data_IF_209834855513
#
_entry.id   IF_209834855513
#
_cell.length_a   1.000
_cell.length_b   1.000
_cell.length_c   1.000
_cell.angle_alpha   90.00
_cell.angle_beta   90.00
_cell.angle_gamma   90.00
#
_symmetry.space_group_name_H-M   'P 1'
#
loop_
_entity.id
_entity.type
_entity.pdbx_description
1 polymer ?
#
# COMPACT_ATOMS: atom_id res chain seq x y z
N UNK A 1 -29.04 1.12 -6.25
CA UNK A 1 -28.28 1.21 -4.89
C UNK A 1 -28.47 2.70 -4.45
N UNK A 2 -28.20 2.85 -3.34
CA UNK A 2 -28.10 4.66 -3.02
C UNK A 2 -27.61 5.11 -3.43
N UNK A 3 -27.70 6.38 -3.75
CA UNK A 3 -27.11 7.94 -3.71
C UNK A 3 -25.98 8.14 -2.36
N UNK A 4 -24.96 7.93 -2.24
CA UNK A 4 -24.17 8.28 -1.54
C UNK A 4 -23.26 9.97 -1.78
N UNK A 5 -23.70 10.82 -0.55
CA UNK A 5 -23.02 12.08 -0.84
C UNK A 5 -21.67 11.40 0.01
N UNK A 6 -20.51 12.46 -0.46
CA UNK A 6 -19.16 12.86 -0.08
C UNK A 6 -18.79 14.04 0.63
N UNK A 7 -17.91 14.44 1.57
CA UNK A 7 -17.02 15.97 2.15
C UNK A 7 -16.30 15.67 1.01
N UNK A 8 -15.68 17.29 0.75
CA UNK A 8 -14.12 17.25 0.55
C UNK A 8 -12.95 16.48 1.58
N UNK A 9 -13.66 16.28 2.58
CA UNK A 9 -12.56 15.76 3.82
C UNK A 9 -12.36 14.17 2.86
N UNK A 10 -13.38 13.53 3.10
CA UNK A 10 -13.59 12.35 2.46
C UNK A 10 -13.13 12.06 0.84
N UNK A 11 -13.23 13.07 0.26
CA UNK A 11 -12.92 13.01 -1.33
C UNK A 11 -10.95 13.43 -1.38
N UNK A 12 -10.66 13.65 -0.50
CA UNK A 12 -9.30 14.61 -0.73
C UNK A 12 -8.06 13.64 -0.79
N UNK A 13 -7.61 13.82 -1.88
CA UNK A 13 -6.52 12.77 -2.38
C UNK A 13 -7.05 11.49 -3.07
N UNK A 14 -8.25 11.39 -3.65
CA UNK A 14 -8.85 10.06 -3.61
C UNK A 14 -8.35 10.53 -5.46
N UNK A 15 -8.21 8.84 -6.03
CA UNK A 15 -7.21 8.48 -7.28
C UNK A 15 -8.26 8.89 -8.09
N UNK A 16 -8.09 9.98 -9.06
CA UNK A 16 -9.58 10.15 -10.25
C UNK A 16 -9.11 9.20 -11.57
N UNK A 17 -10.05 8.37 -12.06
CA UNK A 17 -9.74 7.30 -13.02
C UNK A 17 -10.69 7.85 -14.51
N UNK A 18 -9.60 7.70 -15.30
CA UNK A 18 -10.37 8.07 -16.75
C UNK A 18 -11.70 6.39 -17.05
N UNK A 19 -12.28 6.67 -18.17
CA UNK A 19 -12.83 5.92 -18.79
C UNK A 19 -12.41 4.71 -19.35
N UNK A 20 -10.77 4.84 -19.75
CA UNK A 20 -10.08 3.68 -20.11
C UNK A 20 -9.20 3.21 -19.17
N UNK A 21 -9.52 3.67 -17.56
CA UNK A 21 -8.88 2.75 -16.68
C UNK A 21 -7.35 3.46 -16.70
N UNK A 22 -6.92 4.76 -16.87
CA UNK A 22 -5.60 5.15 -16.29
C UNK A 22 -6.16 6.62 -15.23
N UNK A 23 -4.70 6.75 -14.34
CA UNK A 23 -4.44 7.37 -13.37
C UNK A 23 -5.20 8.93 -13.88
N UNK A 24 -6.10 9.41 -14.14
CA UNK A 24 -6.07 11.08 -14.19
C UNK A 24 -5.39 11.79 -13.37
N UNK A 25 -5.40 11.43 -12.54
CA UNK A 25 -5.17 12.72 -10.94
C UNK A 25 -5.38 12.22 -9.69
N UNK A 26 -5.51 13.50 -8.74
CA UNK A 26 -6.00 13.34 -7.37
C UNK A 26 -7.03 14.27 -6.76
N UNK A 27 -7.83 14.17 -6.10
CA UNK A 27 -8.84 15.26 -5.72
C UNK A 27 -7.87 16.08 -4.68
N UNK A 28 -8.31 17.47 -5.31
CA UNK A 28 -7.64 18.64 -4.26
C UNK A 28 -8.61 18.76 -3.75
N UNK A 29 -9.71 19.54 -4.34
CA UNK A 29 -11.10 20.25 -4.08
C UNK A 29 -11.74 20.33 -4.49
N UNK A 30 -12.86 20.92 -3.95
CA UNK A 30 -14.34 21.07 -5.01
C UNK A 30 -14.63 22.43 -5.37
N UNK A 31 -14.24 23.36 -6.44
CA UNK A 31 -15.20 24.53 -6.99
C UNK A 31 -16.96 24.63 -7.30
N UNK A 32 -17.42 25.47 -6.36
CA UNK A 32 -18.47 25.43 -7.09
C UNK A 32 -18.95 26.90 -7.76
N UNK A 33 -19.57 26.85 -9.22
CA UNK A 33 -19.60 28.43 -9.85
C UNK A 33 -21.00 28.31 -9.87
N UNK A 34 -21.69 28.98 -9.95
CA UNK A 34 -23.24 29.11 -9.78
C UNK A 34 -24.14 28.34 -9.07
N UNK A 35 -24.38 27.15 -10.47
CA UNK A 35 -25.10 25.76 -9.85
C UNK A 35 -24.52 24.54 -10.61
N UNK A 36 -23.35 24.95 -10.98
CA UNK A 36 -22.22 23.87 -11.77
C UNK A 36 -21.10 23.82 -10.36
N UNK A 37 -21.12 22.10 -9.71
CA UNK A 37 -19.89 22.43 -9.13
C UNK A 37 -18.58 21.34 -10.00
N UNK A 38 -17.36 21.43 -9.75
CA UNK A 38 -16.51 20.91 -10.37
C UNK A 38 -15.35 20.10 -9.41
N UNK A 39 -14.55 19.04 -9.33
CA UNK A 39 -13.76 18.29 -8.98
C UNK A 39 -12.27 19.12 -9.43
N UNK A 40 -11.42 19.18 -8.88
CA UNK A 40 -9.90 20.17 -8.73
C UNK A 40 -9.22 19.32 -8.94
N UNK A 41 -8.78 18.68 -9.85
CA UNK A 41 -7.98 17.52 -10.14
C UNK A 41 -6.34 17.98 -9.73
N UNK A 42 -5.47 17.38 -9.48
CA UNK A 42 -4.40 17.45 -9.19
C UNK A 42 -3.47 16.64 -9.89
N UNK A 43 -2.13 16.89 -10.10
CA UNK A 43 -1.01 15.80 -10.77
C UNK A 43 0.24 16.09 -9.67
N UNK A 44 0.96 14.78 -9.45
CA UNK A 44 2.52 15.21 -8.88
C UNK A 44 3.54 15.19 -9.70
N UNK A 45 4.26 16.37 -10.03
CA UNK A 45 5.66 16.36 -10.51
C UNK A 45 6.69 15.72 -9.63
N UNK A 46 7.99 15.03 -9.70
CA UNK A 46 9.42 15.30 -9.47
C UNK A 46 9.99 16.06 -10.08
N UNK A 47 10.50 17.29 -9.35
CA UNK A 47 11.59 18.51 -10.00
C UNK A 47 12.69 18.43 -9.22
N UNK A 48 13.98 18.30 -10.22
CA UNK A 48 15.21 18.70 -9.35
C UNK A 48 15.32 19.67 -8.75
N UNK A 49 15.30 20.32 -7.54
CA UNK A 49 15.83 21.33 -6.63
C UNK A 49 16.96 21.63 -6.32
N UNK A 50 17.87 22.63 -6.51
CA UNK A 50 18.77 22.50 -4.98
C UNK A 50 18.27 23.02 -3.92
N UNK A 51 19.18 22.32 -3.05
CA UNK A 51 18.77 21.71 -1.82
C UNK A 51 19.93 21.69 -0.80
N UNK A 52 20.21 22.40 0.26
CA UNK A 52 21.46 22.06 0.94
C UNK A 52 21.59 21.09 1.34
N UNK A 53 22.53 20.53 1.07
CA UNK A 53 23.22 19.13 1.63
C UNK A 53 23.48 19.34 3.45
N UNK A 54 22.92 19.96 4.08
CA UNK A 54 22.99 19.54 5.92
C UNK A 54 23.59 19.18 6.08
N UNK A 55 24.01 17.77 5.89
CA UNK A 55 25.27 16.68 6.57
C UNK A 55 26.00 17.21 5.92
N UNK A 56 26.79 17.52 4.61
CA UNK A 56 27.82 17.78 4.42
C UNK A 56 28.14 19.22 5.24
N UNK A 57 26.95 20.44 5.40
CA UNK A 57 27.01 21.75 5.80
C UNK A 57 27.54 21.18 7.33
N UNK A 58 26.67 20.62 8.45
CA UNK A 58 26.91 20.33 9.57
C UNK A 58 28.36 19.52 9.79
N UNK A 59 29.49 18.85 8.87
CA UNK A 59 30.73 18.46 9.06
C UNK A 59 31.75 19.84 9.14
N UNK A 60 30.99 20.60 7.82
CA UNK A 60 31.85 21.95 7.88
C UNK A 60 32.72 22.61 8.63
N UNK A 61 31.13 23.24 9.37
CA UNK A 61 31.20 23.72 10.65
C UNK A 61 31.53 23.00 11.93
N UNK A 62 31.17 21.86 11.85
CA UNK A 62 31.73 20.91 12.98
C UNK A 62 33.36 20.81 13.29
N UNK A 63 33.86 21.61 12.21
CA UNK A 63 35.32 21.34 12.20
C UNK A 63 35.55 22.54 12.66
N UNK A 64 35.10 24.36 12.69
CA UNK A 64 35.18 25.20 12.85
C UNK A 64 34.33 25.70 14.60
N UNK A 65 33.47 25.23 14.41
CA UNK A 65 32.66 25.95 15.54
C UNK A 65 32.18 24.64 16.67
N UNK A 66 31.53 24.73 17.59
CA UNK A 66 30.90 23.86 18.59
C UNK A 66 29.45 24.08 18.30
N UNK A 67 29.08 22.71 17.79
CA UNK A 67 27.52 22.61 17.33
C UNK A 67 26.82 21.39 18.36
N UNK A 68 25.54 22.01 19.20
CA UNK A 68 25.03 20.86 19.80
C UNK A 68 24.40 19.75 19.11
N UNK A 69 24.18 20.02 17.80
CA UNK A 69 23.83 19.02 17.01
C UNK A 69 22.48 19.00 15.92
N UNK A 70 21.65 19.48 16.76
CA UNK A 70 20.57 19.80 16.83
C UNK A 70 19.90 21.33 15.70
N UNK A 71 20.84 21.79 15.85
CA UNK A 71 20.67 23.38 15.06
C UNK A 71 18.99 23.46 14.02
N UNK A 72 18.22 24.66 14.19
CA UNK A 72 18.20 24.46 12.83
C UNK A 72 18.56 24.89 11.39
N UNK A 73 18.40 24.42 10.17
CA UNK A 73 18.84 24.70 9.18
C UNK A 73 19.61 26.29 8.83
N UNK A 74 18.39 27.22 9.32
CA UNK A 74 18.66 28.47 9.23
C UNK A 74 20.08 29.37 10.09
N UNK A 75 19.98 28.62 11.06
CA UNK A 75 21.06 28.57 12.09
C UNK A 75 22.01 28.41 11.42
N UNK A 76 22.40 27.09 11.06
CA UNK A 76 23.51 26.69 10.44
C UNK A 76 24.11 27.63 9.20
N UNK A 77 22.97 28.41 8.32
CA UNK A 77 23.17 28.75 7.05
C UNK A 77 24.18 29.71 7.83
N UNK A 78 23.23 30.77 8.80
CA UNK A 78 23.90 31.86 9.50
C UNK A 78 25.28 31.84 9.26
N UNK A 79 25.63 30.68 10.48
CA UNK A 79 26.86 30.95 10.97
C UNK A 79 27.65 30.33 9.65
N UNK A 80 27.32 29.65 8.76
CA UNK A 80 28.47 29.47 7.70
C UNK A 80 28.97 30.63 6.86
N UNK A 81 27.44 31.60 6.58
CA UNK A 81 28.03 33.31 6.14
C UNK A 81 28.57 33.80 6.58
N UNK A 82 28.71 33.66 8.53
CA UNK A 82 29.67 34.52 9.57
C UNK A 82 30.87 34.01 9.38
N UNK A 83 30.98 32.42 9.22
CA UNK A 83 32.42 32.08 9.11
C UNK A 83 33.18 32.06 7.58
N UNK A 84 32.52 32.74 6.63
CA UNK A 84 32.71 33.17 5.36
C UNK A 84 32.95 31.45 4.28
N UNK A 85 32.08 30.96 5.23
CA UNK A 85 32.05 29.26 4.75
C UNK A 85 31.31 29.00 3.37
N UNK A 86 31.60 28.10 2.18
CA UNK A 86 30.55 28.19 0.75
C UNK A 86 29.66 26.89 1.16
N UNK A 87 28.63 27.24 0.81
CA UNK A 87 27.44 26.58 1.55
C UNK A 87 26.92 25.53 0.32
N UNK A 88 27.62 24.20 1.05
CA UNK A 88 27.24 22.55 0.06
C UNK A 88 25.85 22.83 -0.75
N UNK A 89 25.87 22.64 -2.06
CA UNK A 89 24.15 22.47 -2.46
C UNK A 89 24.61 20.86 -3.23
N UNK A 90 23.37 20.34 -3.12
CA UNK A 90 22.77 19.58 -3.59
C UNK A 90 21.46 19.09 -4.34
N UNK A 91 21.29 18.28 -5.55
CA UNK A 91 20.27 18.14 -6.31
C UNK A 91 19.25 17.31 -5.51
N UNK A 92 17.99 17.89 -4.95
CA UNK A 92 17.11 16.62 -4.71
C UNK A 92 15.99 16.50 -5.34
N UNK A 93 14.98 15.56 -5.18
CA UNK A 93 14.03 15.31 -6.00
C UNK A 93 12.93 15.60 -4.34
N UNK A 94 12.03 16.91 -5.53
CA UNK A 94 10.94 17.05 -4.64
C UNK A 94 9.67 17.09 -5.35
N UNK A 95 8.58 17.00 -4.73
CA UNK A 95 7.09 16.54 -5.36
C UNK A 95 6.19 18.01 -5.35
N UNK A 96 5.92 18.57 -6.61
CA UNK A 96 4.97 19.28 -6.66
C UNK A 96 3.65 19.08 -6.78
N UNK A 97 2.08 19.60 -6.48
CA UNK A 97 0.75 19.78 -6.78
C UNK A 97 0.99 20.47 -7.86
N UNK A 98 0.29 20.24 -8.95
CA UNK A 98 -0.33 21.13 -10.40
C UNK A 98 -1.55 20.35 -10.38
N UNK A 99 -2.09 21.41 -10.45
CA UNK A 99 -3.65 21.59 -11.18
C UNK A 99 -3.75 21.12 -12.20
N UNK A 100 -4.39 20.02 -12.78
CA UNK A 100 -4.19 19.38 -13.73
C UNK A 100 -5.96 19.74 -14.83
N UNK A 101 -6.50 20.09 -14.17
CA UNK A 101 -8.28 20.31 -14.65
C UNK A 101 -8.83 20.34 -13.89
N UNK A 102 -10.21 21.27 -14.40
CA UNK A 102 -11.41 20.52 -13.50
C UNK A 102 -12.33 20.11 -14.21
N UNK A 103 -12.92 18.67 -13.21
CA UNK A 103 -13.84 17.44 -13.62
C UNK A 103 -15.28 17.77 -13.16
N UNK A 104 -16.51 18.51 -14.44
CA UNK A 104 -17.26 17.98 -14.26
C UNK A 104 -18.27 17.42 -13.05
N UNK A 105 -19.04 16.96 -12.11
CA UNK A 105 -19.56 15.95 -11.23
C UNK A 105 -20.60 14.97 -12.20
N UNK A 106 -21.04 15.82 -13.87
CA UNK A 106 -22.03 15.38 -14.97
C UNK A 106 -20.80 14.45 -15.45
N UNK A 107 -19.79 14.11 -15.33
CA UNK A 107 -18.33 13.24 -15.70
C UNK A 107 -18.30 11.91 -15.12
N UNK A 108 -18.61 12.26 -13.56
CA UNK A 108 -18.39 11.49 -12.16
C UNK A 108 -19.60 10.25 -12.83
N UNK A 109 -18.94 9.24 -12.50
CA UNK A 109 -19.95 7.53 -12.78
C UNK A 109 -19.86 7.34 -11.50
N UNK A 110 -18.89 7.02 -10.97
CA UNK A 110 -18.97 6.66 -9.75
C UNK A 110 -17.91 7.57 -8.62
N UNK A 111 -18.36 7.61 -7.15
CA UNK A 111 -17.52 7.34 -6.33
C UNK A 111 -17.62 6.61 -5.30
N UNK A 112 -16.14 5.93 -4.89
CA UNK A 112 -16.02 4.86 -3.71
C UNK A 112 -15.22 5.19 -3.19
N UNK A 113 -15.07 4.38 -1.53
CA UNK A 113 -14.59 4.71 -0.96
C UNK A 113 -14.55 3.41 0.16
N UNK A 114 -13.38 3.13 0.20
CA UNK A 114 -13.08 1.33 1.05
C UNK A 114 -11.99 1.07 1.71
N UNK A 115 -11.95 0.21 2.50
CA UNK A 115 -10.78 -0.22 3.39
C UNK A 115 -10.98 -1.71 2.34
N UNK A 116 -9.31 -2.30 2.02
CA UNK A 116 -8.86 -2.92 1.74
C UNK A 116 -7.36 -3.93 3.00
N UNK A 117 -7.83 -4.86 3.07
CA UNK A 117 -6.66 -5.56 3.64
C UNK A 117 -5.99 -6.46 3.34
N UNK A 118 -4.72 -6.92 2.98
CA UNK A 118 -4.08 -7.77 1.50
C UNK A 118 -2.55 -8.01 2.24
N UNK A 119 -2.45 -8.43 2.24
CA UNK A 119 -1.24 -9.28 2.49
C UNK A 119 -0.32 -8.66 4.07
N UNK A 120 -0.79 -8.18 4.82
CA UNK A 120 -0.70 -7.44 6.31
C UNK A 120 -0.57 -6.02 5.58
N UNK A 121 -1.10 -5.50 4.22
CA UNK A 121 -1.24 -3.52 4.41
C UNK A 121 -2.72 -3.85 4.38
N UNK A 122 -3.06 -2.71 5.21
CA UNK A 122 -3.99 -2.23 4.94
C UNK A 122 -4.08 -1.29 4.42
N UNK A 123 -5.00 -0.60 3.34
CA UNK A 123 -4.83 0.76 2.65
C UNK A 123 -6.62 0.99 2.71
N UNK A 124 -6.58 2.11 2.82
CA UNK A 124 -7.55 3.28 2.63
C UNK A 124 -7.95 3.37 1.05
N UNK A 125 -8.70 2.86 0.45
CA UNK A 125 -8.65 3.21 -1.02
C UNK A 125 -10.07 4.33 -1.08
N UNK A 126 -9.51 5.47 -2.12
CA UNK A 126 -10.74 6.32 -2.66
C UNK A 126 -10.54 6.69 -4.55
N UNK A 127 -11.88 6.50 -4.82
CA UNK A 127 -11.72 6.43 -6.44
C UNK A 127 -12.71 6.98 -6.77
N UNK A 128 -12.92 8.05 -7.78
CA UNK A 128 -13.59 8.84 -8.71
C UNK A 128 -13.06 8.55 -9.98
N UNK A 129 -14.34 7.56 -10.56
CA UNK A 129 -14.38 7.04 -12.11
C UNK A 129 -15.36 7.82 -12.88
N UNK A 130 -14.32 8.52 -13.99
CA UNK A 130 -14.93 8.92 -15.07
C UNK A 130 -15.48 8.47 -16.21
N UNK A 131 -16.88 8.76 -16.74
CA UNK A 131 -17.41 8.48 -18.17
C UNK A 131 -16.23 9.21 -19.22
N UNK A 132 -15.33 10.10 -18.83
CA UNK A 132 -14.32 10.38 -20.36
C UNK A 132 -13.06 9.95 -20.23
N UNK A 133 -12.36 10.16 -21.52
CA UNK A 133 -11.30 9.45 -21.39
C UNK A 133 -10.38 10.37 -20.71
N UNK A 134 -10.19 11.35 -20.23
CA UNK A 134 -9.36 12.54 -19.92
C UNK A 134 -8.01 12.30 -19.95
N UNK A 135 -7.45 11.08 -19.35
CA UNK A 135 -5.81 10.72 -19.42
C UNK A 135 -5.34 10.37 -20.86
N UNK A 136 -6.18 9.14 -21.01
CA UNK A 136 -5.85 8.95 -22.75
C UNK A 136 -6.00 10.26 -23.66
N UNK A 137 -6.87 10.91 -23.49
CA UNK A 137 -6.78 11.85 -24.17
C UNK A 137 -5.49 12.62 -24.31
N UNK A 138 -5.61 13.48 -22.76
CA UNK A 138 -4.19 14.19 -22.48
C UNK A 138 -2.94 13.56 -22.93
N UNK A 139 -2.84 11.93 -22.92
CA UNK A 139 -1.52 11.15 -23.22
C UNK A 139 -1.60 11.02 -25.25
N UNK A 140 -2.11 11.82 -25.50
CA UNK A 140 -2.81 11.33 -27.13
C UNK A 140 -3.27 9.79 -27.23
N UNK A 141 -3.23 9.21 -26.38
CA UNK A 141 -3.49 7.44 -26.68
C UNK A 141 -4.75 7.30 -27.25
N UNK A 142 -5.06 6.45 -28.10
CA UNK A 142 -6.24 5.79 -28.91
C UNK A 142 -7.22 5.03 -27.94
N UNK A 143 -8.65 6.23 -27.70
CA UNK A 143 -9.33 5.50 -26.97
C UNK A 143 -10.47 4.84 -28.00
N UNK A 144 -10.29 3.73 -28.11
CA UNK A 144 -10.78 2.31 -28.53
C UNK A 144 -12.22 1.94 -28.17
N UNK A 145 -13.77 2.50 -28.49
CA UNK A 145 -14.62 2.01 -28.14
C UNK A 145 -14.62 0.84 -27.77
N UNK A 146 -14.30 -0.56 -28.73
CA UNK A 146 -14.05 -1.96 -28.63
C UNK A 146 -13.69 -2.19 -27.41
N UNK A 147 -14.05 -3.51 -26.47
CA UNK A 147 -13.27 -4.07 -25.32
C UNK A 147 -12.04 -4.17 -26.23
N UNK A 148 -10.95 -3.64 -25.61
CA UNK A 148 -9.23 -4.03 -26.06
C UNK A 148 -9.03 -5.55 -25.73
N UNK A 149 -8.55 -6.65 -26.46
CA UNK A 149 -7.78 -7.74 -26.17
C UNK A 149 -6.74 -7.72 -25.52
N UNK A 150 -6.53 -7.41 -24.23
CA UNK A 150 -5.97 -8.33 -23.20
C UNK A 150 -5.72 -9.30 -22.65
N UNK A 151 -4.14 -9.67 -22.65
CA UNK A 151 -3.64 -11.05 -21.70
C UNK A 151 -4.41 -10.67 -20.35
N UNK A 152 -4.99 -11.79 -20.08
CA UNK A 152 -5.02 -12.16 -18.79
C UNK A 152 -4.44 -11.45 -17.40
N UNK A 153 -3.19 -12.23 -17.67
CA UNK A 153 -2.02 -11.35 -16.99
C UNK A 153 -1.47 -10.16 -17.17
N UNK A 154 -2.08 -9.12 -17.64
CA UNK A 154 -2.50 -7.51 -17.25
C UNK A 154 -3.43 -7.24 -16.49
N UNK A 155 -4.20 -7.96 -16.01
CA UNK A 155 -5.39 -7.76 -14.86
C UNK A 155 -4.77 -7.98 -13.71
N UNK A 156 -4.13 -8.60 -13.67
CA UNK A 156 -3.23 -9.64 -12.07
C UNK A 156 -2.36 -8.39 -11.70
N UNK A 157 -2.39 -8.03 -10.13
CA UNK A 157 -1.91 -7.17 -9.68
C UNK A 157 -2.84 -5.93 -9.60
N UNK A 158 -3.54 -5.54 -10.46
CA UNK A 158 -4.60 -4.16 -10.38
C UNK A 158 -5.77 -4.15 -9.85
N UNK A 159 -5.99 -2.81 -9.12
CA UNK A 159 -7.36 -2.62 -8.29
C UNK A 159 -8.08 -2.54 -9.41
N UNK A 160 -9.22 -3.52 -9.48
CA UNK A 160 -10.30 -3.54 -10.27
C UNK A 160 -11.94 -2.95 -9.68
N UNK A 161 -12.39 -2.01 -10.53
CA UNK A 161 -13.86 -1.04 -10.32
C UNK A 161 -14.39 -1.52 -10.51
N UNK A 162 -15.63 -1.68 -10.52
CA UNK A 162 -17.20 -2.00 -10.87
C UNK A 162 -17.97 -0.48 -11.20
N UNK A 163 -18.27 -0.13 -12.42
CA UNK A 163 -18.84 1.41 -12.39
C UNK A 163 -20.67 1.36 -11.82
N UNK A 164 -20.96 0.13 -11.44
CA UNK A 164 -22.05 -0.22 -10.69
C UNK A 164 -22.07 -0.43 -9.40
N UNK A 165 -20.63 -1.55 -8.64
CA UNK A 165 -20.73 -1.92 -7.07
C UNK A 165 -19.32 -1.06 -6.82
N UNK A 166 -19.07 -0.37 -7.40
CA UNK A 166 -17.75 0.40 -6.63
C UNK A 166 -16.45 -0.37 -6.53
N UNK A 167 -15.43 0.34 -5.68
CA UNK A 167 -14.34 -0.95 -5.39
C UNK A 167 -14.49 -1.99 -5.26
N UNK A 168 -14.32 -3.42 -5.99
CA UNK A 168 -14.04 -4.79 -6.04
C UNK A 168 -13.29 -4.81 -5.19
N UNK A 169 -11.45 -4.47 -5.05
CA UNK A 169 -10.67 -4.88 -4.73
C UNK A 169 -8.94 -5.36 -5.32
N UNK A 170 -8.30 -6.23 -5.53
CA UNK A 170 -7.02 -6.38 -5.95
C UNK A 170 -7.23 -7.69 -6.78
N UNK A 171 -7.30 -7.57 -7.90
CA UNK A 171 -7.20 -8.95 -8.88
C UNK A 171 -5.90 -9.73 -8.59
N UNK A 172 -6.01 -11.27 -7.97
CA UNK A 172 -4.87 -11.78 -7.62
C UNK A 172 -4.47 -13.27 -8.05
N UNK A 173 -5.53 -13.60 -8.70
CA UNK A 173 -5.65 -15.14 -9.86
C UNK A 173 -6.79 -14.57 -10.64
N UNK A 174 -5.83 -15.89 -11.52
CA UNK A 174 -6.89 -16.54 -13.07
C UNK A 174 -7.37 -17.66 -12.47
N UNK A 175 -8.65 -17.70 -12.80
CA UNK A 175 -9.26 -18.80 -12.07
C UNK A 175 -10.17 -19.47 -13.00
N UNK A 176 -10.64 -20.21 -13.47
CA UNK A 176 -11.88 -21.24 -13.93
C UNK A 176 -12.95 -21.26 -13.79
N UNK A 177 -14.08 -21.20 -14.43
CA UNK A 177 -15.64 -21.64 -13.88
C UNK A 177 -15.89 -22.84 -15.31
N UNK A 178 -16.84 -23.83 -15.19
CA UNK A 178 -17.10 -24.20 -16.46
C UNK A 178 -17.12 -23.57 -17.68
N UNK A 179 -16.57 -23.45 -18.50
CA UNK A 179 -16.46 -22.58 -19.50
C UNK A 179 -16.09 -21.59 -19.91
N UNK A 180 -15.97 -21.17 -19.19
CA UNK A 180 -15.17 -19.41 -18.61
C UNK A 180 -14.24 -18.84 -17.90
N UNK A 181 -13.23 -17.95 -18.11
CA UNK A 181 -12.12 -17.50 -17.52
C UNK A 181 -12.88 -16.51 -16.25
N UNK A 182 -12.47 -16.47 -15.43
CA UNK A 182 -12.47 -15.07 -14.85
C UNK A 182 -11.16 -14.39 -13.94
N UNK A 183 -11.52 -13.39 -12.76
CA UNK A 183 -10.45 -13.18 -11.97
C UNK A 183 -10.90 -13.41 -10.80
N UNK A 184 -9.89 -14.07 -9.34
CA UNK A 184 -10.23 -13.61 -8.11
C UNK A 184 -9.80 -12.50 -7.93
N UNK A 185 -11.02 -11.35 -7.43
CA UNK A 185 -10.52 -10.13 -6.75
C UNK A 185 -10.72 -10.19 -5.13
N UNK A 186 -9.37 -9.80 -4.50
CA UNK A 186 -9.61 -9.96 -3.02
C UNK A 186 -9.97 -8.63 -2.69
N UNK A 187 -10.66 -8.62 -1.51
CA UNK A 187 -10.65 -7.26 -0.36
C UNK A 187 -9.94 -7.47 0.67
N UNK A 188 -10.49 -8.47 1.08
CA UNK A 188 -9.30 -9.25 2.73
C UNK A 188 -9.02 -10.77 2.07
N UNK A 189 -7.57 -10.06 2.26
CA UNK A 189 -6.69 -11.48 2.04
C UNK A 189 -4.95 -11.51 3.01
N UNK A 190 -5.79 -11.82 4.74
CA UNK A 190 -4.78 -11.62 5.39
C UNK A 190 -4.26 -13.20 5.83
N UNK A 191 -3.01 -12.88 6.12
CA UNK A 191 -2.22 -14.16 6.44
C UNK A 191 -1.49 -14.45 7.68
N UNK A 192 -1.74 -14.80 8.58
CA UNK A 192 -1.09 -15.09 10.08
C UNK A 192 -0.05 -15.64 9.62
N UNK A 193 1.20 -15.37 10.17
CA UNK A 193 2.57 -15.85 10.49
C UNK A 193 2.12 -17.20 11.92
N UNK A 194 2.06 -18.56 12.05
CA UNK A 194 1.94 -19.13 12.75
C UNK A 194 3.50 -20.34 13.23
N UNK A 195 3.53 -20.52 14.47
CA UNK A 195 4.72 -21.40 14.40
C UNK A 195 4.14 -23.23 13.99
N UNK A 196 4.32 -23.72 13.73
CA UNK A 196 3.87 -25.04 14.09
C UNK A 196 4.55 -25.53 15.32
N UNK A 197 3.72 -25.39 16.43
CA UNK A 197 4.28 -26.06 17.71
C UNK A 197 4.56 -27.38 18.07
N UNK A 198 4.02 -28.08 17.70
CA UNK A 198 4.19 -29.70 17.99
C UNK A 198 5.36 -30.21 17.14
N UNK A 199 5.44 -29.47 16.20
CA UNK A 199 6.92 -29.81 15.12
C UNK A 199 7.86 -29.12 15.71
N UNK A 200 7.73 -27.78 15.97
CA UNK A 200 8.61 -26.93 17.13
C UNK A 200 9.06 -27.89 18.51
N UNK A 201 8.32 -27.66 18.94
CA UNK A 201 8.69 -28.46 20.05
C UNK A 201 9.10 -29.82 20.17
N UNK A 202 8.68 -30.66 19.33
CA UNK A 202 9.36 -32.15 18.90
C UNK A 202 10.49 -31.98 18.56
N UNK A 203 10.85 -30.85 17.74
CA UNK A 203 12.39 -30.72 16.93
C UNK A 203 13.68 -30.17 18.49
N UNK A 204 12.72 -29.52 19.63
CA UNK A 204 13.40 -29.27 20.85
C UNK A 204 13.80 -29.86 21.48
N UNK A 205 13.16 -31.14 21.42
CA UNK A 205 12.56 -32.20 22.73
C UNK A 205 13.98 -32.76 21.60
N UNK A 206 14.12 -33.48 20.10
CA UNK A 206 15.16 -34.07 19.57
C UNK A 206 16.64 -33.50 19.63
N UNK A 207 16.63 -31.71 20.26
CA UNK A 207 18.25 -31.78 20.35
C UNK A 207 18.57 -31.89 21.60
N UNK A 208 17.59 -32.38 22.41
CA UNK A 208 18.41 -32.68 23.90
C UNK A 208 17.74 -31.55 25.03
N UNK A 209 17.15 -30.82 24.78
CA UNK A 209 16.86 -29.67 25.42
C UNK A 209 15.43 -29.29 26.02
N UNK A 210 15.78 -30.57 27.15
CA UNK A 210 14.67 -30.83 28.13
C UNK A 210 13.98 -29.55 28.92
N UNK A 211 14.84 -28.79 29.41
CA UNK A 211 14.74 -27.92 30.22
C UNK A 211 13.69 -26.77 29.57
N UNK A 212 14.22 -26.58 28.32
CA UNK A 212 13.51 -26.04 27.18
C UNK A 212 12.24 -26.08 26.85
N UNK A 213 12.13 -27.54 26.47
CA UNK A 213 11.20 -28.45 26.22
C UNK A 213 9.86 -28.14 27.16
N UNK A 214 10.17 -28.28 28.19
CA UNK A 214 9.62 -28.59 29.56
C UNK A 214 8.33 -27.02 29.55
N UNK A 215 9.19 -25.95 29.68
CA UNK A 215 8.92 -24.62 29.75
C UNK A 215 8.10 -24.49 28.62
N UNK A 216 8.45 -24.82 27.46
CA UNK A 216 7.77 -24.46 26.20
C UNK A 216 5.83 -25.20 26.40
N UNK A 217 6.35 -26.65 26.99
CA UNK A 217 5.04 -27.35 26.48
C UNK A 217 4.08 -27.08 27.61
N UNK A 218 4.64 -26.37 28.57
CA UNK A 218 4.04 -25.66 30.06
C UNK A 218 3.24 -24.30 29.86
N UNK A 219 3.80 -23.59 28.90
CA UNK A 219 3.23 -22.22 28.30
C UNK A 219 2.14 -22.57 27.50
N UNK A 220 2.45 -23.87 26.68
CA UNK A 220 1.13 -24.15 25.50
C UNK A 220 1.16 -25.49 25.35
N UNK A 221 0.14 -26.24 25.68
CA UNK A 221 0.20 -27.94 25.33
C UNK A 221 0.33 -28.26 23.70
N UNK A 222 1.49 -28.60 23.29
CA UNK A 222 1.02 -28.74 22.03
C UNK A 222 0.70 -29.69 21.53
N UNK A 223 -0.39 -30.46 22.05
CA UNK A 223 -1.46 -31.44 21.44
C UNK A 223 -2.59 -30.73 21.59
N UNK A 224 -2.77 -29.74 22.27
CA UNK A 224 -4.05 -29.20 21.97
C UNK A 224 -4.28 -27.55 21.04
N UNK A 225 -3.07 -26.96 20.86
CA UNK A 225 -2.43 -26.12 20.35
C UNK A 225 -1.82 -26.58 19.36
N UNK A 226 -2.01 -27.24 18.42
CA UNK A 226 -0.40 -27.21 17.76
C UNK A 226 -0.24 -26.53 16.83
N UNK A 227 -0.73 -25.10 16.50
CA UNK A 227 -0.26 -24.16 16.20
C UNK A 227 -0.26 -23.12 17.09
N UNK A 228 0.91 -21.95 17.29
CA UNK A 228 0.73 -20.73 18.09
C UNK A 228 1.13 -19.41 16.69
N UNK A 229 0.12 -18.11 17.31
CA UNK A 229 0.70 -17.14 16.66
C UNK A 229 1.82 -16.72 16.63
N UNK A 230 2.68 -16.12 15.87
CA UNK A 230 3.81 -15.40 16.13
C UNK A 230 3.69 -13.93 16.83
N UNK A 231 2.35 -13.86 17.18
CA UNK A 231 2.44 -12.57 17.99
C UNK A 231 2.77 -12.49 19.10
N UNK A 232 3.17 -14.03 19.51
CA UNK A 232 3.36 -14.62 20.37
C UNK A 232 4.90 -14.57 20.81
N UNK A 233 5.65 -14.15 20.13
CA UNK A 233 7.07 -14.35 20.13
C UNK A 233 7.72 -13.65 21.32
N UNK A 234 7.51 -12.92 21.75
CA UNK A 234 8.32 -11.90 22.47
C UNK A 234 7.99 -12.44 23.99
N UNK A 235 6.93 -13.35 24.08
CA UNK A 235 6.52 -14.43 25.72
C UNK A 235 7.43 -15.44 25.33
N UNK A 236 7.26 -16.43 24.40
CA UNK A 236 8.08 -17.24 24.17
C UNK A 236 9.54 -16.84 24.27
N UNK A 237 9.84 -15.77 24.04
CA UNK A 237 11.58 -15.32 24.01
C UNK A 237 11.70 -15.16 25.88
N UNK A 238 10.80 -14.31 26.44
CA UNK A 238 11.00 -13.95 27.76
C UNK A 238 10.92 -15.07 28.65
N UNK A 239 10.22 -16.47 27.89
CA UNK A 239 9.74 -17.51 28.66
C UNK A 239 11.15 -18.36 28.66
N UNK A 240 12.24 -18.20 27.34
CA UNK A 240 13.44 -18.89 27.52
C UNK A 240 14.25 -18.18 28.00
N UNK A 241 13.77 -17.01 28.51
CA UNK A 241 15.53 -16.35 29.34
C UNK A 241 15.88 -16.93 30.39
N UNK A 242 17.10 -17.03 30.47
CA UNK A 242 17.75 -17.84 31.47
C UNK A 242 18.59 -19.40 30.77
N UNK A 243 17.78 -20.11 29.93
CA UNK A 243 18.30 -21.19 28.98
C UNK A 243 19.34 -20.97 28.17
N UNK A 244 20.58 -21.92 28.58
CA UNK A 244 21.84 -21.36 27.51
C UNK A 244 21.18 -21.34 26.17
N UNK A 245 20.35 -22.10 25.84
CA UNK A 245 20.82 -22.33 24.28
C UNK A 245 19.47 -20.94 23.69
N UNK A 246 19.26 -20.30 24.55
CA UNK A 246 18.09 -19.71 24.05
C UNK A 246 17.80 -19.09 22.51
N UNK A 247 19.10 -18.82 21.64
CA UNK A 247 19.37 -18.24 20.46
C UNK A 247 19.36 -19.09 19.23
N UNK A 248 19.57 -19.89 20.11
CA UNK A 248 19.58 -21.48 18.88
C UNK A 248 18.37 -21.98 18.94
N UNK A 249 17.43 -22.09 20.57
CA UNK A 249 16.03 -22.29 20.13
C UNK A 249 15.48 -21.18 19.25
N UNK A 250 15.44 -20.22 19.06
CA UNK A 250 14.86 -18.64 18.47
C UNK A 250 15.02 -19.37 17.14
N UNK A 251 16.35 -19.65 17.26
CA UNK A 251 17.03 -19.48 15.10
C UNK A 251 16.15 -21.03 14.63
N UNK A 252 15.90 -21.98 15.24
CA UNK A 252 15.49 -23.26 15.29
C UNK A 252 13.75 -23.15 14.73
N UNK A 253 13.08 -21.66 16.17
CA UNK A 253 11.57 -21.68 15.21
C UNK A 253 11.52 -21.04 14.58
N UNK A 254 12.17 -20.56 13.24
CA UNK A 254 11.68 -19.72 12.18
C UNK A 254 11.82 -20.96 11.26
N UNK A 255 12.44 -21.96 10.98
CA UNK A 255 12.24 -22.73 10.00
C UNK A 255 11.01 -24.00 10.39
N UNK A 256 10.18 -23.42 11.65
CA UNK A 256 8.59 -23.74 11.51
C UNK A 256 7.57 -22.77 11.57
N UNK A 257 8.28 -21.59 11.24
CA UNK A 257 7.13 -20.73 10.97
C UNK A 257 5.96 -20.79 9.68
N UNK A 258 4.82 -21.34 9.40
CA UNK A 258 4.47 -21.20 8.99
C UNK A 258 3.21 -19.93 8.44
N UNK A 259 2.62 -19.92 7.27
CA UNK A 259 1.75 -18.63 6.85
C UNK A 259 0.18 -19.65 6.64
N UNK A 260 -0.27 -18.95 7.14
CA UNK A 260 -2.15 -19.35 7.34
C UNK A 260 -3.21 -18.64 7.25
N UNK A 261 -3.97 -19.08 6.23
CA UNK A 261 -4.92 -17.86 5.71
C UNK A 261 -5.93 -17.55 7.14
N UNK A 262 -6.16 -16.36 7.95
CA UNK A 262 -7.14 -15.56 8.30
C UNK A 262 -8.15 -15.11 8.49
N UNK A 263 -8.48 -14.52 7.18
CA UNK A 263 -9.33 -14.20 6.67
C UNK A 263 -9.52 -13.76 5.26
N UNK A 264 -10.28 -14.35 4.29
CA UNK A 264 -10.15 -14.16 2.84
C UNK A 264 -11.81 -13.62 2.54
N UNK A 265 -12.11 -12.39 2.06
CA UNK A 265 -12.98 -12.18 1.77
C UNK A 265 -12.61 -11.81 -0.29
N UNK A 266 -13.02 -12.66 -0.95
CA UNK A 266 -12.93 -12.55 -2.33
C UNK A 266 -14.22 -12.33 -3.21
N UNK A 267 -14.27 -11.68 -4.53
CA UNK A 267 -15.54 -11.97 -5.72
C UNK A 267 -14.91 -12.67 -6.81
N UNK A 268 -15.11 -13.55 -7.39
CA UNK A 268 -14.95 -14.09 -8.90
C UNK A 268 -15.44 -13.16 -10.06
N UNK A 269 -14.36 -12.74 -10.44
CA UNK A 269 -15.25 -11.97 -12.05
C UNK A 269 -14.85 -12.28 -12.97
N UNK A 270 -16.16 -12.74 -14.38
CA UNK A 270 -16.08 -13.67 -15.62
C UNK A 270 -14.75 -12.44 -16.21
N UNK A 271 -14.06 -13.19 -16.79
CA UNK A 271 -13.34 -12.27 -17.93
C UNK A 271 -14.33 -11.00 -19.16
N UNK A 272 -15.63 -12.13 -19.17
CA UNK A 272 -16.59 -11.22 -20.12
C UNK A 272 -17.15 -9.72 -19.58
N UNK A 273 -17.10 -9.61 -18.03
CA UNK A 273 -17.25 -8.40 -17.26
C UNK A 273 -16.39 -7.67 -17.62
N UNK A 274 -15.23 -7.19 -17.68
CA UNK A 274 -14.12 -6.24 -17.60
C UNK A 274 -14.63 -5.79 -19.06
N UNK A 275 -14.43 -4.98 -19.15
CA UNK A 275 -14.55 -3.56 -19.88
C UNK A 275 -13.18 -2.67 -20.35
N UNK A 276 -12.64 -2.71 -19.49
CA UNK A 276 -11.17 -1.57 -19.74
C UNK A 276 -10.22 -2.22 -19.00
N UNK A 277 -8.97 -2.13 -19.30
CA UNK A 277 -7.71 -2.80 -18.42
C UNK A 277 -6.42 -1.80 -19.05
N UNK A 278 -6.56 -0.66 -18.10
CA UNK A 278 -5.37 0.59 -18.01
C UNK A 278 -4.69 0.18 -16.87
N UNK A 279 -4.10 1.43 -16.38
CA UNK A 279 -3.52 1.48 -15.09
C UNK A 279 -4.59 0.51 -13.76
N UNK A 280 -5.65 0.80 -14.18
CA UNK A 280 -6.66 0.02 -13.32
C UNK A 280 -7.50 -0.82 -14.19
N UNK A 281 -8.21 -1.67 -13.51
CA UNK A 281 -9.04 -2.19 -14.35
C UNK A 281 -10.71 -2.11 -14.14
N UNK A 282 -11.62 -1.67 -15.12
CA UNK A 282 -12.96 -1.67 -15.27
C UNK A 282 -13.88 -2.81 -15.83
N UNK A 283 -14.90 -2.89 -15.07
CA UNK A 283 -15.83 -4.14 -15.13
C UNK A 283 -17.43 -3.17 -14.86
N UNK A 284 -17.84 -4.02 -15.36
CA UNK A 284 -19.53 -3.68 -15.59
C UNK A 284 -20.36 -3.71 -14.57
#
# INVERSE_FOLDING_TARGET
MEKKFYSIDELKNATIIDSEGLLYGYVEDITIEESNAKLVAYTLFKINEPAINVEKLKSILSSRASLEGNEPLETLVALARKENIEIPWQVTEKEIKWIKGYVPLSEVVLIDSKQIFIDDTRAHIKTVLLSTPREAIFRGLPVNPKSQTYSPQHVIGKLVISASRGILGIAKEIVVSPGMLGFRVYRVRSRKKVVNWIAFTAHVKRMGLKEAYEKLVDFRDPYKYSKVDLSLINEIEQLLEGTREKEKIMEAMQNFIETEEAGTEYVDIPYSEIVRVGEFVITR
#
